data_IF_414806486896
#
_entry.id   IF_414806486896
#
_cell.length_a   1.000
_cell.length_b   1.000
_cell.length_c   1.000
_cell.angle_alpha   90.00
_cell.angle_beta   90.00
_cell.angle_gamma   90.00
#
_symmetry.space_group_name_H-M   'P 1'
#
loop_
_entity.id
_entity.type
_entity.pdbx_description
1 polymer ?
#
# COMPACT_ATOMS: atom_id res chain seq x y z
N UNK A 1 -5.89 19.26 16.67
CA UNK A 1 -5.64 18.40 16.50
C UNK A 1 -5.82 18.36 15.00
N UNK A 2 -4.45 17.76 14.06
CA UNK A 2 -4.04 17.93 12.84
C UNK A 2 -5.69 16.91 12.28
N UNK A 3 -6.03 17.94 11.17
CA UNK A 3 -6.82 16.99 10.40
C UNK A 3 -6.44 15.65 9.59
N UNK A 4 -6.49 14.61 9.73
CA UNK A 4 -6.19 13.00 9.40
C UNK A 4 -6.11 13.32 7.32
N UNK A 5 -5.09 12.63 7.48
CA UNK A 5 -4.75 12.66 5.60
C UNK A 5 -6.07 11.67 4.69
N UNK A 6 -6.29 10.80 5.23
CA UNK A 6 -7.56 10.01 4.96
C UNK A 6 -8.55 9.37 6.53
N UNK A 7 -9.90 9.62 5.85
CA UNK A 7 -10.78 9.58 7.10
C UNK A 7 -11.90 8.72 6.27
N UNK A 8 -11.95 7.86 7.10
CA UNK A 8 -13.56 6.32 6.15
C UNK A 8 -14.37 6.51 7.86
N UNK A 9 -15.61 6.70 7.16
CA UNK A 9 -16.62 6.84 8.06
C UNK A 9 -17.75 5.46 7.63
N UNK A 10 -18.44 5.08 8.70
CA UNK A 10 -19.29 4.07 7.90
C UNK A 10 -19.53 3.13 7.12
N UNK A 11 -17.96 2.95 6.57
CA UNK A 11 -17.92 2.51 5.07
C UNK A 11 -18.32 0.97 4.73
N UNK A 12 -19.14 0.50 4.05
CA UNK A 12 -20.15 -0.71 4.23
C UNK A 12 -20.00 -1.61 2.65
N UNK A 13 -19.88 -2.69 2.72
CA UNK A 13 -20.20 -3.40 1.34
C UNK A 13 -20.75 -4.84 1.70
N UNK A 14 -21.38 -5.00 1.08
CA UNK A 14 -21.71 -6.60 0.85
C UNK A 14 -21.75 -7.34 -0.61
N UNK A 15 -21.52 -8.51 -0.94
CA UNK A 15 -21.85 -9.31 -1.83
C UNK A 15 -22.59 -9.94 -1.37
N UNK A 16 -24.23 -10.08 -1.69
CA UNK A 16 -25.62 -10.83 -1.43
C UNK A 16 -25.09 -11.00 0.45
N UNK A 17 -25.40 -12.24 0.59
CA UNK A 17 -25.66 -12.35 1.83
C UNK A 17 -24.42 -12.01 2.93
N UNK A 18 -23.02 -12.23 2.40
CA UNK A 18 -22.10 -11.73 3.00
C UNK A 18 -21.94 -10.19 2.97
N UNK A 19 -21.30 -9.50 4.39
CA UNK A 19 -21.37 -8.23 4.79
C UNK A 19 -19.45 -8.46 4.94
N UNK A 20 -18.78 -7.78 3.65
CA UNK A 20 -16.98 -8.10 4.12
C UNK A 20 -16.59 -6.59 4.69
N UNK A 21 -17.22 -5.34 4.29
CA UNK A 21 -17.19 -4.31 5.33
C UNK A 21 -18.30 -3.85 5.92
N UNK A 22 -18.82 -3.36 7.38
CA UNK A 22 -19.78 -3.66 7.97
C UNK A 22 -19.77 -2.26 9.24
N UNK A 23 -19.51 -1.16 8.60
CA UNK A 23 -19.72 0.06 9.21
C UNK A 23 -18.19 0.44 9.79
N UNK A 24 -17.08 0.51 8.72
CA UNK A 24 -15.88 0.77 9.09
C UNK A 24 -15.67 1.85 9.21
N UNK A 25 -15.08 2.50 10.52
CA UNK A 25 -14.54 3.40 10.58
C UNK A 25 -12.92 3.99 11.02
N UNK A 26 -11.82 4.64 9.94
CA UNK A 26 -10.62 4.46 10.25
C UNK A 26 -10.03 5.85 9.71
N UNK A 27 -8.67 5.99 10.43
CA UNK A 27 -8.36 7.80 10.38
C UNK A 27 -7.24 7.45 10.48
N UNK A 28 -6.58 8.10 9.42
CA UNK A 28 -5.04 7.48 8.95
C UNK A 28 -4.26 9.31 8.96
N UNK A 29 -2.83 9.32 9.53
CA UNK A 29 -2.63 10.93 10.13
C UNK A 29 -1.52 10.96 8.71
N UNK A 30 -1.06 12.17 8.27
CA UNK A 30 -0.03 12.41 7.35
C UNK A 30 1.49 11.98 8.54
N UNK A 31 2.26 11.25 7.48
CA UNK A 31 3.67 10.49 8.10
C UNK A 31 3.48 9.40 8.91
N UNK A 32 1.93 8.72 9.02
CA UNK A 32 2.13 7.74 9.78
C UNK A 32 2.07 6.15 8.99
N UNK A 33 2.33 5.29 9.80
CA UNK A 33 2.38 3.47 9.28
C UNK A 33 1.24 3.17 9.92
N UNK A 34 0.48 3.23 9.62
CA UNK A 34 -0.95 2.85 9.94
C UNK A 34 -1.52 0.95 9.40
N UNK A 35 -1.33 -0.08 10.20
CA UNK A 35 -1.34 -0.86 9.49
C UNK A 35 -2.96 -2.05 9.99
N UNK A 36 -3.38 -2.58 9.22
CA UNK A 36 -4.86 -3.16 9.27
C UNK A 36 -4.43 -4.81 9.26
N UNK A 37 -4.81 -5.34 10.51
CA UNK A 37 -4.74 -6.54 10.50
C UNK A 37 -6.01 -7.20 10.58
N UNK A 38 -5.62 -8.76 10.82
CA UNK A 38 -7.35 -9.52 11.20
C UNK A 38 -7.13 -10.55 10.67
N UNK A 39 -8.29 -11.73 10.99
CA UNK A 39 -8.10 -12.92 10.36
C UNK A 39 -8.39 -13.13 8.79
N UNK A 40 -8.22 -14.44 8.38
CA UNK A 40 -8.54 -14.17 7.04
C UNK A 40 -10.25 -14.15 6.72
N UNK A 41 -10.57 -13.46 5.73
CA UNK A 41 -11.96 -13.09 5.68
C UNK A 41 -12.43 -11.73 6.09
N UNK A 42 -11.48 -11.32 7.02
CA UNK A 42 -11.98 -10.55 8.01
C UNK A 42 -12.77 -9.08 7.13
N UNK A 43 -12.11 -8.79 5.89
CA UNK A 43 -12.63 -8.32 4.79
C UNK A 43 -11.40 -7.15 4.31
N UNK A 44 -10.22 -7.38 4.56
CA UNK A 44 -8.93 -6.31 4.80
C UNK A 44 -8.91 -6.01 3.32
N UNK A 45 -9.01 -6.92 2.39
CA UNK A 45 -8.72 -6.91 1.05
C UNK A 45 -9.75 -5.90 0.13
N UNK A 46 -10.99 -6.34 0.95
CA UNK A 46 -12.35 -5.37 0.38
C UNK A 46 -12.03 -4.25 0.61
N UNK A 47 -11.60 -3.71 1.92
CA UNK A 47 -11.53 -2.62 2.35
C UNK A 47 -9.88 -1.89 2.03
N UNK A 48 -8.97 -2.29 1.15
CA UNK A 48 -8.25 -1.83 0.51
C UNK A 48 -8.67 -1.75 -0.85
N UNK A 49 -9.38 -2.56 -1.38
CA UNK A 49 -10.30 -2.11 -2.76
C UNK A 49 -11.08 -1.38 -2.64
N UNK A 50 -11.72 -0.61 -1.57
CA UNK A 50 -12.86 0.58 -1.33
C UNK A 50 -12.03 1.57 -1.30
N UNK A 51 -10.62 1.61 -0.75
CA UNK A 51 -10.28 2.74 -0.09
C UNK A 51 -8.88 2.63 -1.65
N UNK A 52 -8.67 1.88 -2.38
CA UNK A 52 -7.88 2.07 -3.61
C UNK A 52 -9.02 2.35 -5.15
N UNK A 53 -10.16 2.61 -4.83
CA UNK A 53 -11.15 3.03 -5.51
C UNK A 53 -11.21 1.78 -6.43
N UNK A 54 -11.03 0.43 -6.44
CA UNK A 54 -11.16 -1.04 -7.07
C UNK A 54 -12.38 -0.82 -7.16
N UNK A 55 -12.66 -1.14 -5.67
CA UNK A 55 -14.38 -1.40 -5.36
C UNK A 55 -15.00 -0.42 -4.91
N UNK A 56 -16.20 -0.19 -5.42
CA UNK A 56 -17.65 0.89 -5.05
C UNK A 56 -17.96 0.68 -3.66
N UNK A 57 -17.65 1.06 -2.59
CA UNK A 57 -18.95 0.99 -1.16
C UNK A 57 -19.97 1.00 -1.97
N UNK A 58 -20.95 0.33 -0.89
CA UNK A 58 -22.24 0.28 -0.83
C UNK A 58 -22.93 1.84 -0.44
N UNK A 59 -22.28 1.93 1.18
CA UNK A 59 -22.51 2.81 1.67
C UNK A 59 -21.65 3.57 2.73
N UNK A 60 -21.53 4.29 3.47
CA UNK A 60 -20.44 5.27 3.96
C UNK A 60 -19.17 6.48 3.30
N UNK A 61 -18.77 7.16 3.65
CA UNK A 61 -17.79 8.33 2.73
C UNK A 61 -16.16 7.31 3.19
N UNK A 62 -15.42 8.12 2.23
CA UNK A 62 -13.80 8.17 1.87
C UNK A 62 -13.56 9.67 1.83
N UNK A 63 -12.55 9.91 2.54
CA UNK A 63 -12.24 11.69 2.51
C UNK A 63 -11.00 11.25 1.93
N UNK A 64 -9.84 11.88 1.35
CA UNK A 64 -8.25 11.92 1.73
C UNK A 64 -8.43 13.35 1.04
N UNK A 65 -7.56 13.62 2.24
CA UNK A 65 -6.49 15.64 2.18
C UNK A 65 -7.85 16.46 1.82
N UNK A 66 -9.24 16.21 3.18
CA UNK A 66 -10.60 17.28 2.85
C UNK A 66 -11.34 17.14 2.09
N UNK A 67 -10.95 15.95 0.81
CA UNK A 67 -11.71 16.16 -0.58
C UNK A 67 -12.68 14.53 -0.04
N UNK A 68 -14.03 14.50 -0.45
CA UNK A 68 -14.83 13.06 -0.62
C UNK A 68 -14.44 12.46 -2.03
N UNK A 69 -13.32 11.39 -2.04
CA UNK A 69 -13.31 10.32 -2.97
C UNK A 69 -13.81 9.35 -3.21
N UNK A 70 -15.08 9.41 -2.84
CA UNK A 70 -16.19 8.52 -2.11
C UNK A 70 -15.73 7.33 -3.43
N UNK A 71 -16.40 8.45 -5.24
CA UNK A 71 -16.94 7.97 -5.66
C UNK A 71 -16.26 7.92 -6.75
N UNK A 72 -15.10 8.34 -7.08
CA UNK A 72 -13.83 8.38 -7.71
C UNK A 72 -13.29 6.72 -7.97
N UNK A 73 -12.96 6.79 -9.72
CA UNK A 73 -12.09 5.53 -9.67
C UNK A 73 -10.80 5.36 -9.29
N UNK A 74 -10.18 4.71 -9.45
CA UNK A 74 -9.09 4.52 -8.81
C UNK A 74 -7.87 5.15 -9.73
N UNK A 75 -8.14 5.54 -10.93
CA UNK A 75 -6.81 6.55 -11.72
C UNK A 75 -7.17 7.74 -11.34
N UNK A 76 -8.43 8.53 -10.74
CA UNK A 76 -8.75 10.16 -10.26
C UNK A 76 -7.92 10.01 -8.60
N UNK A 77 -8.09 8.59 -7.98
CA UNK A 77 -8.04 8.55 -6.74
C UNK A 77 -5.77 8.65 -6.97
N UNK A 78 -5.33 8.15 -7.89
CA UNK A 78 -3.96 8.17 -7.89
C UNK A 78 -3.09 9.95 -8.38
N UNK A 79 -3.63 10.48 -9.14
CA UNK A 79 -3.59 11.46 -9.70
C UNK A 79 -3.95 12.39 -8.58
N UNK A 80 -4.81 12.19 -7.01
CA UNK A 80 -4.96 12.81 -6.29
C UNK A 80 -3.43 12.55 -5.27
N UNK A 81 -2.67 11.67 -5.63
CA UNK A 81 -1.84 11.02 -4.65
C UNK A 81 -2.17 9.90 -3.73
N UNK A 82 -2.88 8.86 -4.07
CA UNK A 82 -2.97 7.33 -3.54
C UNK A 82 -2.89 6.65 -4.00
N UNK A 83 -1.46 5.99 -3.65
CA UNK A 83 -1.02 4.91 -4.60
C UNK A 83 -1.42 3.46 -3.87
N UNK A 84 -1.33 2.07 -5.03
CA UNK A 84 -1.57 0.93 -4.26
C UNK A 84 -0.56 0.03 -5.00
N UNK A 85 -0.20 -0.58 -4.10
CA UNK A 85 1.08 -2.01 -4.56
C UNK A 85 0.06 -2.63 -4.89
N UNK A 86 0.41 -3.82 -5.91
CA UNK A 86 -1.29 -4.69 -6.50
C UNK A 86 -0.15 -5.92 -6.09
N UNK A 87 -1.45 -6.92 -5.65
CA UNK A 87 -1.01 -8.34 -4.84
C UNK A 87 -0.84 -9.29 -6.03
N UNK A 88 -1.21 -8.41 -6.89
CA UNK A 88 0.03 -9.45 -8.58
C UNK A 88 0.83 -8.63 -8.76
N UNK A 89 1.84 -9.39 -9.20
CA UNK A 89 2.96 -8.19 -9.52
C UNK A 89 2.79 -7.66 -11.14
N UNK A 90 2.44 -6.07 -11.09
CA UNK A 90 1.80 -5.55 -12.46
C UNK A 90 3.57 -5.07 -13.06
N UNK A 91 4.61 -5.51 -12.72
CA UNK A 91 5.48 -5.94 -13.90
C UNK A 91 5.88 -5.39 -14.90
N UNK A 92 6.16 -4.85 -15.85
CA UNK A 92 6.33 -5.24 -17.40
C UNK A 92 7.85 -6.26 -17.31
N UNK A 93 7.61 -7.24 -17.36
CA UNK A 93 8.68 -8.51 -16.96
C UNK A 93 10.17 -8.49 -18.18
N UNK A 94 9.51 -8.06 -19.42
CA UNK A 94 10.42 -8.09 -20.32
C UNK A 94 11.00 -6.47 -20.33
N UNK A 95 10.94 -5.72 -19.21
CA UNK A 95 11.34 -4.36 -19.75
C UNK A 95 13.16 -4.32 -18.52
N UNK A 96 13.66 -3.13 -18.31
CA UNK A 96 14.49 -2.97 -17.35
C UNK A 96 13.70 -2.84 -16.13
N UNK A 97 14.44 -2.79 -15.19
CA UNK A 97 14.41 -2.42 -14.10
C UNK A 97 13.74 -1.09 -13.98
N UNK A 98 14.58 -0.17 -14.95
CA UNK A 98 14.65 1.43 -14.85
C UNK A 98 13.92 1.55 -15.92
N UNK A 99 13.27 0.65 -16.67
CA UNK A 99 12.17 1.47 -17.93
C UNK A 99 11.02 1.07 -17.11
N UNK A 100 10.59 -0.18 -16.20
CA UNK A 100 9.61 -0.06 -15.54
C UNK A 100 8.99 0.94 -14.30
N UNK A 101 10.34 1.41 -14.06
CA UNK A 101 9.87 2.78 -12.93
C UNK A 101 9.82 3.93 -13.54
N UNK A 102 10.86 4.27 -14.88
CA UNK A 102 10.35 5.43 -15.79
C UNK A 102 9.32 5.58 -16.62
N UNK A 103 8.89 4.26 -16.58
CA UNK A 103 6.96 4.44 -17.22
C UNK A 103 5.94 5.23 -16.27
N UNK A 104 6.36 4.69 -15.12
CA UNK A 104 5.66 5.38 -13.71
C UNK A 104 5.77 6.87 -13.80
N UNK A 105 7.44 7.05 -13.67
CA UNK A 105 7.74 8.85 -13.46
C UNK A 105 7.03 9.09 -14.73
N UNK A 106 6.59 8.81 -16.19
CA UNK A 106 6.28 9.45 -17.36
C UNK A 106 4.48 9.77 -17.12
N UNK A 107 4.16 8.35 -16.56
CA UNK A 107 2.37 8.15 -16.35
C UNK A 107 2.05 9.41 -15.32
N UNK A 108 2.86 9.44 -14.26
CA UNK A 108 2.66 10.64 -13.72
C UNK A 108 3.12 12.34 -14.10
N UNK A 109 4.29 12.54 -15.06
CA UNK A 109 4.65 13.93 -15.70
C UNK A 109 3.13 13.92 -16.73
N UNK A 110 2.60 12.87 -17.06
CA UNK A 110 1.62 13.63 -18.22
C UNK A 110 2.27 13.46 -19.08
N UNK A 111 3.13 12.89 -19.41
CA UNK A 111 4.14 12.99 -21.10
C UNK A 111 3.70 12.09 -21.99
N UNK A 112 2.57 11.14 -22.05
CA UNK A 112 2.11 10.41 -22.86
C UNK A 112 2.14 10.42 -24.27
N UNK A 113 2.12 12.00 -24.71
CA UNK A 113 2.20 12.11 -26.21
C UNK A 113 3.08 12.83 -26.82
N UNK A 114 4.38 12.95 -26.06
CA UNK A 114 5.38 13.16 -26.96
C UNK A 114 5.86 11.76 -27.38
N UNK A 115 6.50 11.79 -28.88
CA UNK A 115 6.42 10.78 -29.83
C UNK A 115 7.62 10.99 -30.74
N UNK A 116 8.08 12.24 -30.43
CA UNK A 116 9.46 12.92 -31.40
C UNK A 116 10.97 12.24 -30.66
N UNK A 117 10.68 11.22 -29.65
CA UNK A 117 12.10 10.93 -29.12
C UNK A 117 11.53 9.86 -28.57
N UNK A 118 12.38 8.32 -28.10
CA UNK A 118 12.18 7.20 -27.57
C UNK A 118 12.04 7.61 -26.20
N UNK A 119 11.25 7.55 -25.15
CA UNK A 119 11.47 7.46 -24.03
C UNK A 119 12.74 7.03 -23.34
N UNK A 120 13.74 6.35 -23.39
CA UNK A 120 14.53 5.30 -23.08
C UNK A 120 15.95 6.33 -22.76
N UNK A 121 15.07 7.31 -23.87
CA UNK A 121 16.42 8.81 -23.96
C UNK A 121 16.19 10.03 -23.63
N UNK A 122 15.13 10.06 -23.03
CA UNK A 122 14.50 11.51 -21.79
C UNK A 122 15.22 10.90 -20.27
N UNK A 123 16.42 11.88 -20.02
CA UNK A 123 16.72 12.18 -19.23
C UNK A 123 15.72 12.12 -17.93
N UNK A 124 15.26 13.28 -18.19
CA UNK A 124 14.04 13.79 -17.50
C UNK A 124 13.20 12.85 -16.91
N UNK A 125 12.90 11.65 -17.53
CA UNK A 125 12.38 10.34 -16.85
C UNK A 125 12.94 9.52 -16.19
N UNK A 126 14.00 9.56 -16.48
CA UNK A 126 15.85 8.31 -16.18
C UNK A 126 16.07 8.77 -14.58
N UNK A 127 16.43 10.18 -14.70
CA UNK A 127 16.44 10.65 -13.50
C UNK A 127 16.32 10.45 -12.36
N UNK A 128 15.03 10.59 -12.16
CA UNK A 128 13.85 10.25 -11.40
C UNK A 128 14.06 8.93 -10.64
N UNK A 129 13.73 8.47 -12.21
CA UNK A 129 13.64 6.92 -11.74
C UNK A 129 14.83 6.32 -11.11
N UNK A 130 15.79 6.27 -11.88
CA UNK A 130 17.21 6.14 -11.15
C UNK A 130 17.47 6.13 -9.54
N UNK A 131 16.89 7.51 -8.89
CA UNK A 131 17.07 8.15 -7.83
C UNK A 131 15.97 7.31 -6.90
N UNK A 132 15.06 6.77 -7.17
CA UNK A 132 14.10 5.89 -6.97
C UNK A 132 14.46 4.27 -6.38
N UNK A 133 15.09 3.88 -7.23
CA UNK A 133 16.13 2.81 -7.37
C UNK A 133 16.87 2.82 -6.70
N UNK A 134 17.47 3.66 -6.29
CA UNK A 134 18.79 3.99 -5.35
C UNK A 134 18.01 3.89 -4.04
N UNK A 135 16.65 4.74 -3.68
CA UNK A 135 16.22 4.74 -2.50
C UNK A 135 15.59 3.07 -2.31
N UNK A 136 15.35 2.05 -3.31
CA UNK A 136 14.51 0.73 -2.74
C UNK A 136 15.68 -0.11 -2.98
N UNK A 137 17.11 0.21 -2.72
CA UNK A 137 17.89 -0.58 -2.72
C UNK A 137 18.00 -1.16 -4.17
N UNK A 138 17.77 -0.91 -5.70
CA UNK A 138 17.71 -1.45 -6.83
C UNK A 138 18.59 -0.87 -7.56
N UNK A 139 19.27 -0.29 -6.99
CA UNK A 139 20.13 0.57 -8.30
C UNK A 139 20.78 0.31 -8.77
N UNK A 140 21.77 -1.28 -8.65
CA UNK A 140 22.60 -1.87 -9.37
C UNK A 140 22.04 -2.97 -10.42
N UNK A 141 20.68 -3.36 -9.77
CA UNK A 141 19.74 -3.66 -10.92
C UNK A 141 18.78 -2.83 -11.96
N UNK A 142 19.54 -1.93 -11.91
CA UNK A 142 18.89 -0.89 -13.19
C UNK A 142 18.45 -1.28 -14.61
N UNK A 143 19.33 -1.60 -15.02
CA UNK A 143 19.61 -2.61 -16.08
C UNK A 143 19.09 -3.88 -16.32
N UNK A 144 18.60 -4.52 -15.80
CA UNK A 144 18.52 -5.67 -15.31
C UNK A 144 17.30 -6.10 -15.83
N UNK A 145 16.93 -7.09 -16.74
CA UNK A 145 15.23 -7.24 -16.90
C UNK A 145 14.18 -7.83 -15.83
N UNK A 146 13.25 -7.12 -15.62
CA UNK A 146 12.32 -7.13 -14.83
C UNK A 146 11.82 -8.65 -14.22
N UNK A 147 11.99 -9.82 -15.58
CA UNK A 147 11.48 -11.06 -15.23
C UNK A 147 12.98 -11.69 -14.48
N UNK A 148 14.00 -11.94 -14.15
CA UNK A 148 15.23 -12.12 -14.04
C UNK A 148 15.72 -11.66 -12.56
N UNK A 149 14.94 -10.69 -12.10
CA UNK A 149 14.80 -10.17 -10.78
C UNK A 149 14.31 -11.86 -9.65
N UNK A 150 14.64 -11.80 -8.48
CA UNK A 150 14.08 -12.56 -7.71
C UNK A 150 12.40 -12.11 -6.79
N UNK A 151 11.68 -12.58 -6.26
CA UNK A 151 10.31 -12.57 -5.62
C UNK A 151 10.40 -10.84 -4.98
N UNK A 152 11.75 -11.28 -4.50
CA UNK A 152 11.48 -9.83 -3.48
C UNK A 152 12.16 -8.44 -4.09
N UNK A 153 12.47 -8.48 -4.76
CA UNK A 153 13.25 -7.68 -5.96
C UNK A 153 12.17 -7.20 -6.80
N UNK A 154 11.35 -7.56 -7.27
CA UNK A 154 10.18 -7.64 -8.10
C UNK A 154 9.06 -7.02 -7.29
N UNK A 155 8.98 -7.42 -5.90
CA UNK A 155 7.86 -6.52 -5.07
C UNK A 155 8.78 -5.47 -4.74
N UNK A 156 9.46 -4.97 -4.31
CA UNK A 156 10.43 -3.70 -4.43
C UNK A 156 10.27 -2.89 -5.64
N UNK A 157 10.41 -3.64 -6.52
CA UNK A 157 10.56 -2.77 -8.00
C UNK A 157 8.69 -2.31 -7.86
N UNK A 158 7.67 -3.31 -7.56
CA UNK A 158 6.02 -2.24 -7.37
C UNK A 158 6.23 -1.54 -6.61
N UNK A 159 6.72 -1.48 -5.63
CA UNK A 159 7.03 -0.08 -4.61
C UNK A 159 7.24 0.79 -4.96
N UNK A 160 8.51 0.83 -6.07
CA UNK A 160 9.55 1.89 -6.69
C UNK A 160 8.65 2.69 -7.30
N UNK A 161 7.90 1.75 -8.76
CA UNK A 161 7.08 2.35 -9.44
C UNK A 161 5.67 3.20 -8.87
N UNK A 162 5.09 2.28 -8.03
CA UNK A 162 4.05 3.16 -6.83
C UNK A 162 4.94 4.69 -6.24
N UNK A 163 6.30 4.51 -5.59
CA UNK A 163 6.56 5.53 -5.21
C UNK A 163 7.15 6.83 -6.42
N UNK A 164 7.01 5.92 -7.52
CA UNK A 164 7.27 7.02 -8.54
C UNK A 164 6.68 8.18 -9.45
N UNK A 165 4.78 7.45 -8.75
CA UNK A 165 4.03 8.54 -8.90
C UNK A 165 4.11 10.02 -7.99
N UNK A 166 4.60 9.87 -6.86
CA UNK A 166 4.83 10.43 -5.74
C UNK A 166 3.75 10.91 -5.01
N UNK A 167 3.75 9.42 -4.02
CA UNK A 167 2.25 9.25 -3.89
C UNK A 167 1.92 10.16 -1.92
N UNK A 168 1.09 10.40 -1.72
CA UNK A 168 0.93 11.46 -0.62
C UNK A 168 0.62 10.36 0.61
N UNK A 169 -0.62 8.96 0.15
CA UNK A 169 -0.28 7.58 0.56
C UNK A 169 -0.46 6.46 -0.27
N UNK A 170 0.09 5.52 0.59
CA UNK A 170 1.14 4.01 -0.21
C UNK A 170 -0.28 3.51 0.48
N UNK A 171 -0.67 2.33 -0.47
CA UNK A 171 -1.47 0.94 0.35
C UNK A 171 -0.75 0.12 -0.12
N UNK A 172 -0.09 -0.66 1.09
CA UNK A 172 0.59 -1.81 0.69
C UNK A 172 0.11 -3.19 1.10
N UNK A 173 -0.04 -4.01 0.12
CA UNK A 173 -1.53 -5.27 0.27
C UNK A 173 -0.48 -6.75 0.71
N UNK A 174 -0.23 -7.23 1.60
CA UNK A 174 0.85 -7.72 2.24
C UNK A 174 1.94 -8.17 1.38
N UNK A 175 2.92 -6.92 1.60
CA UNK A 175 4.15 -6.85 1.07
C UNK A 175 5.09 -7.77 1.05
N UNK A 176 4.97 -8.73 2.27
CA UNK A 176 6.36 -9.61 2.58
C UNK A 176 5.52 -10.94 2.10
N UNK A 177 4.14 -10.93 1.43
CA UNK A 177 3.43 -12.36 1.39
C UNK A 177 4.61 -13.36 0.48
N UNK A 178 4.48 -14.68 0.72
CA UNK A 178 5.46 -15.19 0.12
C UNK A 178 6.97 -15.35 -0.06
N UNK A 179 7.55 -14.54 0.71
CA UNK A 179 8.91 -14.42 0.98
C UNK A 179 10.21 -15.30 2.16
N UNK A 180 11.11 -15.57 1.78
CA UNK A 180 11.62 -16.45 2.60
C UNK A 180 12.22 -15.49 4.15
N UNK A 181 12.40 -15.96 4.82
CA UNK A 181 12.75 -15.06 6.11
C UNK A 181 13.77 -13.96 5.89
N UNK A 182 15.01 -13.96 5.00
CA UNK A 182 15.75 -13.02 4.64
C UNK A 182 15.38 -11.73 3.83
N UNK A 183 14.27 -12.32 3.26
CA UNK A 183 13.90 -11.42 2.02
C UNK A 183 12.74 -11.03 3.03
N UNK A 184 12.10 -11.34 3.99
CA UNK A 184 11.17 -10.65 4.63
C UNK A 184 11.29 -9.89 5.66
N UNK A 185 13.08 -9.68 6.26
CA UNK A 185 13.76 -8.88 6.58
C UNK A 185 14.38 -7.77 5.89
N UNK A 186 14.48 -7.82 4.84
CA UNK A 186 15.22 -6.93 3.57
C UNK A 186 14.14 -6.15 3.47
N UNK A 187 12.75 -6.62 2.95
CA UNK A 187 12.08 -6.09 2.90
C UNK A 187 11.40 -4.75 3.98
N UNK A 188 11.26 -5.40 5.80
CA UNK A 188 10.76 -4.78 6.45
C UNK A 188 11.89 -3.59 6.51
N UNK A 189 12.85 -4.22 6.54
CA UNK A 189 13.94 -2.75 6.62
C UNK A 189 13.67 -1.67 5.66
N UNK A 190 13.61 -1.74 4.05
CA UNK A 190 13.33 -0.92 3.34
C UNK A 190 12.30 -0.58 3.75
N UNK A 191 11.16 -0.82 4.32
CA UNK A 191 10.09 -0.32 4.25
C UNK A 191 10.07 0.40 6.04
N UNK A 192 10.95 0.19 6.52
CA UNK A 192 11.21 0.93 7.36
C UNK A 192 11.41 2.64 7.32
N UNK A 193 12.99 2.34 6.13
CA UNK A 193 13.43 3.71 5.25
C UNK A 193 12.48 4.56 5.09
N UNK A 194 10.90 4.14 4.34
CA UNK A 194 10.19 5.00 4.32
C UNK A 194 9.05 5.62 5.82
N UNK A 195 9.12 5.27 7.02
CA UNK A 195 8.61 5.28 7.56
C UNK A 195 8.84 6.86 7.99
N UNK A 196 8.11 8.16 8.28
CA UNK A 196 7.91 8.74 8.81
C UNK A 196 8.00 10.15 7.39
N UNK A 197 8.27 9.50 6.53
CA UNK A 197 8.49 10.23 5.26
C UNK A 197 7.22 9.82 4.24
N UNK A 198 6.69 9.07 4.54
CA UNK A 198 5.67 8.82 3.64
C UNK A 198 4.36 8.11 4.58
N UNK A 199 3.45 8.52 3.91
CA UNK A 199 2.22 7.89 4.97
C UNK A 199 1.91 6.67 4.13
N UNK A 200 1.43 5.68 4.97
CA UNK A 200 1.39 4.18 4.48
C UNK A 200 0.32 3.77 4.82
N UNK A 201 -0.75 3.10 4.73
CA UNK A 201 -1.62 2.07 4.98
C UNK A 201 -0.78 0.48 4.69
N UNK A 202 -0.71 -0.19 5.57
CA UNK A 202 -0.37 -1.64 5.78
C UNK A 202 -1.30 -2.72 6.03
N UNK A 203 -1.23 -3.37 5.02
CA UNK A 203 -2.45 -4.55 5.74
C UNK A 203 -1.07 -5.68 5.49
N UNK A 204 -1.30 -6.52 6.56
CA UNK A 204 0.02 -7.58 6.88
C UNK A 204 -1.12 -8.83 7.68
N UNK A 205 -0.21 -10.27 7.54
CA UNK A 205 -0.52 -10.73 8.77
C UNK A 205 1.15 -11.70 9.67
N UNK A 206 2.13 -11.32 8.85
CA UNK A 206 3.07 -11.52 9.68
C UNK A 206 3.29 -10.52 11.22
N UNK A 207 3.17 -10.57 11.71
CA UNK A 207 3.14 -9.57 13.59
C UNK A 207 4.29 -9.23 13.87
N UNK A 208 5.68 -9.62 13.65
CA UNK A 208 6.86 -9.20 13.57
C UNK A 208 7.10 -8.03 12.56
N UNK A 209 6.41 -8.71 11.35
CA UNK A 209 6.57 -6.98 10.46
C UNK A 209 5.52 -5.66 10.74
N UNK A 210 4.20 -5.99 11.10
CA UNK A 210 3.47 -5.15 11.66
C UNK A 210 4.45 -4.21 13.01
N UNK A 211 4.29 -5.32 13.99
CA UNK A 211 4.72 -4.35 15.33
C UNK A 211 6.54 -3.47 15.05
N UNK A 212 7.04 -3.82 13.88
CA UNK A 212 8.33 -2.88 13.76
C UNK A 212 8.32 -2.35 12.99
N UNK A 213 6.97 -1.98 12.14
CA UNK A 213 6.67 -0.61 11.40
C UNK A 213 5.61 0.34 11.69
N UNK A 214 4.53 -0.67 12.15
CA UNK A 214 3.52 0.33 12.66
C UNK A 214 3.36 1.96 13.52
N UNK A 215 3.28 2.64 13.80
CA UNK A 215 2.57 3.90 14.89
C UNK A 215 1.70 3.66 15.13
N UNK A 216 0.40 2.80 14.08
CA UNK A 216 -1.08 2.20 14.95
C UNK A 216 -1.36 1.67 14.01
N UNK A 217 -2.70 0.49 14.80
CA UNK A 217 -2.71 -0.93 14.28
C UNK A 217 -3.98 -0.66 14.01
N UNK A 218 -5.03 -1.21 13.13
CA UNK A 218 -6.56 -1.45 13.70
C UNK A 218 -6.23 -2.80 13.21
N UNK A 219 -7.60 -3.41 14.47
CA UNK A 219 -7.88 -5.06 13.87
C UNK A 219 -9.64 -4.98 13.41
N UNK A 220 -9.05 -5.58 11.94
CA UNK A 220 -10.45 -6.04 11.41
C UNK A 220 -10.92 -7.14 11.71
N UNK A 221 -12.19 -7.81 11.53
CA UNK A 221 -12.65 -8.52 12.56
C UNK A 221 -14.13 -8.87 12.14
N UNK A 222 -14.75 -9.77 11.01
CA UNK A 222 -15.91 -9.54 10.55
C UNK A 222 -16.60 -8.50 9.58
N UNK A 223 -15.63 -7.63 9.22
CA UNK A 223 -15.73 -6.51 8.63
C UNK A 223 -16.06 -5.48 9.59
N UNK A 224 -15.73 -5.31 10.81
CA UNK A 224 -15.44 -4.10 11.10
C UNK A 224 -14.39 -4.07 12.68
N UNK A 225 -13.90 -2.82 12.73
CA UNK A 225 -12.51 -2.71 13.26
C UNK A 225 -13.16 -2.71 14.88
N UNK A 226 -12.22 -3.49 15.42
CA UNK A 226 -12.67 -3.83 17.25
C UNK A 226 -11.76 -3.05 18.05
N UNK A 227 -10.42 -2.92 17.26
CA UNK A 227 -9.76 -2.19 18.14
C UNK A 227 -8.60 -0.99 17.47
N UNK A 228 -8.31 -0.08 17.77
CA UNK A 228 -7.38 0.73 17.27
C UNK A 228 -6.29 1.48 18.22
N UNK A 229 -5.24 1.42 18.43
CA UNK A 229 -4.36 2.01 19.39
C UNK A 229 -2.72 1.47 18.79
N UNK A 230 -1.81 1.85 19.56
CA UNK A 230 -0.52 2.07 19.27
C UNK A 230 -0.12 0.50 19.51
N UNK A 231 1.00 -0.32 18.66
CA UNK A 231 1.84 -1.68 18.48
C UNK A 231 1.47 -2.10 20.06
N UNK A 232 1.85 -1.64 21.31
CA UNK A 232 1.90 -2.29 22.60
C UNK A 232 0.56 -2.64 23.30
N UNK A 233 -0.14 -1.27 22.90
CA UNK A 233 -1.68 -1.28 23.38
C UNK A 233 -2.64 -2.67 22.89
N UNK A 234 -2.33 -3.01 21.31
CA UNK A 234 -3.07 -3.85 20.33
C UNK A 234 -2.57 -5.18 21.27
N UNK A 235 -1.46 -5.42 21.04
CA UNK A 235 -0.49 -6.20 21.95
C UNK A 235 -1.22 -7.12 23.28
N UNK A 236 -1.57 -5.88 24.22
CA UNK A 236 -1.96 -6.34 25.44
C UNK A 236 -3.72 -6.29 25.61
N UNK A 237 -4.42 -5.60 24.39
CA UNK A 237 -6.06 -6.05 24.67
C UNK A 237 -6.68 -7.22 24.07
N UNK A 238 -7.80 -7.54 25.22
CA UNK A 238 -8.39 -8.85 25.40
C UNK A 238 -8.95 -9.11 24.70
N UNK A 239 -9.53 -8.20 23.64
CA UNK A 239 -10.65 -8.58 22.82
C UNK A 239 -9.88 -8.75 21.39
N UNK A 240 -8.72 -8.41 20.95
CA UNK A 240 -7.94 -8.57 20.05
C UNK A 240 -7.38 -10.12 20.20
N UNK A 241 -7.19 -10.31 21.73
CA UNK A 241 -6.17 -11.46 22.13
C UNK A 241 -7.40 -12.97 21.69
N UNK A 242 -8.52 -12.49 22.19
CA UNK A 242 -9.94 -13.71 21.84
C UNK A 242 -9.98 -13.66 20.79
N UNK A 243 -10.14 -12.50 19.71
CA UNK A 243 -10.58 -12.56 18.15
C UNK A 243 -9.79 -13.23 17.04
N UNK A 244 -8.17 -13.02 17.90
CA UNK A 244 -7.45 -13.18 16.84
C UNK A 244 -6.46 -13.60 16.89
N UNK A 245 -5.82 -13.97 18.21
CA UNK A 245 -4.33 -14.21 18.70
C UNK A 245 -4.38 -15.29 19.86
N UNK A 246 -6.25 -15.78 20.18
CA UNK A 246 -6.39 -16.99 20.73
C UNK A 246 -6.76 -18.34 19.85
N UNK A 247 -6.74 -18.36 19.05
CA UNK A 247 -6.37 -19.13 17.98
C UNK A 247 -5.17 -19.68 17.73
N UNK A 248 -4.30 -19.94 18.47
CA UNK A 248 -3.18 -20.93 18.48
C UNK A 248 -2.94 -21.62 19.54
N UNK A 249 -3.66 -22.61 19.87
CA UNK A 249 -3.96 -23.79 20.33
C UNK A 249 -3.49 -25.20 19.71
#
# INVERSE_FOLDING_TARGET
MAEPLLEVRELRKSFGALTATDGVDLEVRDGETHAVIGPNGAGKTTLIGQLSGMLRPDSGRIRFGGEDITRLPASARARKGLARSFQITSIYREFSVLDNVALAVQAHAGHSFRFWRPARDEAELREPARKILGEVGLGERAEVTAANLAHGEQRQLEIAMALATSPRLLLLDEPVAGMGTEESQRMVQFLGTLKGKRTMILVEHDMDAVFSLADRISVLVYGRIIATGAPQEIRTNPEVRAAYLGEDR
#
